data_IF_410814799654
#
_entry.id   IF_410814799654
#
_cell.length_a   1.000
_cell.length_b   1.000
_cell.length_c   1.000
_cell.angle_alpha   90.00
_cell.angle_beta   90.00
_cell.angle_gamma   90.00
#
_symmetry.space_group_name_H-M   'P 1'
#
loop_
_entity.id
_entity.type
_entity.pdbx_description
1 polymer ?
#
# COMPACT_ATOMS: atom_id res chain seq x y z
N UNK A 1 -10.63 -7.14 -7.35
CA UNK A 1 -12.11 -8.02 -6.49
C UNK A 1 -12.04 -7.70 -5.06
N UNK A 2 -13.27 -7.30 -4.32
CA UNK A 2 -13.69 -7.05 -3.53
C UNK A 2 -14.33 -8.35 -2.51
N UNK A 3 -13.05 -8.89 -1.55
CA UNK A 3 -13.50 -10.21 -0.77
C UNK A 3 -14.69 -9.58 0.80
N UNK A 4 -14.13 -8.65 1.61
CA UNK A 4 -14.78 -8.92 2.36
C UNK A 4 -15.09 -7.31 2.89
N UNK A 5 -16.33 -6.77 3.87
CA UNK A 5 -15.64 -5.55 4.58
C UNK A 5 -16.00 -5.50 5.95
N UNK A 6 -14.96 -5.04 6.44
CA UNK A 6 -15.04 -5.30 7.84
C UNK A 6 -15.47 -3.59 9.10
N UNK A 7 -16.45 -3.58 10.13
CA UNK A 7 -17.10 -2.55 10.51
C UNK A 7 -17.40 -1.83 10.15
N UNK A 8 -17.77 -1.59 9.10
CA UNK A 8 -18.06 -0.94 8.02
C UNK A 8 -17.15 0.17 7.30
N UNK A 9 -15.97 0.08 8.02
CA UNK A 9 -14.94 1.27 8.18
C UNK A 9 -13.38 0.42 6.81
N UNK A 10 -13.59 -0.59 6.46
CA UNK A 10 -12.49 -0.93 5.66
C UNK A 10 -13.10 -2.01 4.77
N UNK A 11 -12.84 -2.25 3.70
CA UNK A 11 -12.92 -3.15 2.16
C UNK A 11 -11.91 -3.82 2.29
N UNK A 12 -11.46 -5.23 2.18
CA UNK A 12 -10.30 -6.09 1.31
C UNK A 12 -10.70 -6.22 0.21
N UNK A 13 -9.63 -6.07 -0.71
CA UNK A 13 -9.45 -6.46 -1.92
C UNK A 13 -8.46 -7.17 -2.88
N UNK A 14 -8.63 -7.87 -3.06
CA UNK A 14 -7.55 -8.68 -3.61
C UNK A 14 -7.48 -8.09 -5.35
N UNK A 15 -6.03 -7.65 -5.55
CA UNK A 15 -5.91 -7.22 -7.39
C UNK A 15 -4.70 -8.36 -7.73
N UNK A 16 -4.59 -9.57 -8.58
CA UNK A 16 -3.81 -9.95 -9.55
C UNK A 16 -2.95 -10.77 -8.35
N UNK A 17 -1.82 -9.82 -7.36
CA UNK A 17 -1.23 -11.18 -6.32
C UNK A 17 -1.26 -10.06 -5.34
N UNK A 18 -1.56 -8.98 -5.15
CA UNK A 18 -1.69 -8.38 -3.67
C UNK A 18 -2.97 -8.62 -3.73
N UNK A 19 -2.83 -8.12 -2.38
CA UNK A 19 -3.94 -7.74 -1.10
C UNK A 19 -4.42 -6.51 -0.65
N UNK A 20 -4.99 -5.56 -0.90
CA UNK A 20 -5.42 -4.37 0.30
C UNK A 20 -5.97 -3.60 0.69
N UNK A 21 -6.15 -3.42 1.82
CA UNK A 21 -7.37 -2.60 2.71
C UNK A 21 -7.15 -1.34 1.92
N UNK A 22 -8.64 -1.20 1.82
CA UNK A 22 -9.11 0.38 1.23
C UNK A 22 -10.02 1.06 2.49
N UNK A 23 -9.82 2.04 3.31
CA UNK A 23 -9.97 2.49 4.46
C UNK A 23 -11.32 3.80 3.44
N UNK A 24 -12.82 2.80 4.33
CA UNK A 24 -13.69 3.87 3.47
C UNK A 24 -14.63 4.81 4.83
N UNK A 25 -13.83 4.90 5.67
CA UNK A 25 -13.74 6.14 6.47
C UNK A 25 -12.34 6.58 7.28
N UNK A 26 -12.45 7.53 8.19
CA UNK A 26 -10.68 7.75 8.34
C UNK A 26 -10.37 7.14 9.18
N UNK A 27 -9.08 6.68 9.70
CA UNK A 27 -8.55 5.96 10.22
C UNK A 27 -6.95 6.61 10.88
N UNK A 28 -7.34 6.78 12.25
CA UNK A 28 -5.85 6.57 13.01
C UNK A 28 -4.83 6.00 12.74
N UNK A 29 -3.33 6.11 11.90
CA UNK A 29 -2.47 5.23 11.95
C UNK A 29 -1.27 5.48 12.50
N UNK A 30 -1.07 5.11 13.13
CA UNK A 30 0.82 5.30 13.09
C UNK A 30 2.08 4.65 12.11
N UNK A 31 2.36 5.59 11.25
CA UNK A 31 3.23 5.14 10.01
C UNK A 31 4.70 5.10 10.44
N UNK A 32 5.81 4.48 9.82
CA UNK A 32 6.58 4.60 9.75
C UNK A 32 7.71 5.01 8.37
N UNK A 33 6.87 5.12 7.45
CA UNK A 33 7.12 5.86 6.02
C UNK A 33 7.63 6.95 6.46
N UNK A 34 9.14 7.19 5.51
CA UNK A 34 9.37 8.41 5.60
C UNK A 34 8.42 9.23 4.98
N UNK A 35 8.12 9.15 3.77
CA UNK A 35 6.61 9.91 2.91
C UNK A 35 5.64 10.35 3.24
N UNK A 36 5.30 9.53 4.32
CA UNK A 36 3.95 9.71 5.46
C UNK A 36 3.48 8.79 6.44
N UNK A 37 4.73 9.48 7.18
CA UNK A 37 5.16 8.94 8.80
C UNK A 37 4.62 9.52 9.68
N UNK A 38 4.46 9.32 11.07
CA UNK A 38 3.57 9.42 12.23
C UNK A 38 2.59 9.31 12.47
N UNK A 39 1.68 10.02 13.24
CA UNK A 39 0.28 9.51 13.49
C UNK A 39 -0.64 10.77 12.46
N UNK A 40 -1.34 10.17 11.89
CA UNK A 40 -1.63 10.90 10.78
C UNK A 40 -2.96 10.16 10.71
N UNK A 41 -4.20 11.10 9.88
CA UNK A 41 -5.60 10.01 9.28
C UNK A 41 -5.89 10.30 7.86
N UNK A 42 -4.84 10.63 7.12
CA UNK A 42 -5.09 10.81 5.89
C UNK A 42 -4.64 9.62 4.68
N UNK A 43 -4.78 8.17 5.55
CA UNK A 43 -4.24 6.87 4.49
C UNK A 43 -5.61 6.66 4.20
N UNK A 44 -5.94 6.45 3.06
CA UNK A 44 -6.91 5.47 2.27
C UNK A 44 -6.69 3.81 2.33
N UNK A 45 -5.19 3.52 2.00
CA UNK A 45 -5.24 2.23 1.19
C UNK A 45 -3.59 1.82 1.86
N UNK A 46 -3.75 0.71 2.60
CA UNK A 46 -2.93 0.01 3.03
C UNK A 46 -2.62 -1.64 2.02
N UNK A 47 -1.35 -1.55 1.74
CA UNK A 47 -1.44 -2.65 0.60
C UNK A 47 -0.39 -3.62 0.86
N UNK A 48 -0.54 -5.28 0.80
CA UNK A 48 0.85 -5.77 1.00
C UNK A 48 1.66 -6.29 0.04
N UNK A 49 3.30 -5.16 0.30
CA UNK A 49 3.97 -5.09 -1.23
C UNK A 49 5.17 -6.29 -0.89
N UNK A 50 5.29 -7.26 -1.94
CA UNK A 50 5.70 -8.18 -2.23
C UNK A 50 7.61 -8.34 -1.85
N UNK A 51 7.65 -6.87 -1.76
CA UNK A 51 9.57 -6.92 -1.49
C UNK A 51 10.19 -7.39 -0.47
N UNK A 52 9.03 -7.65 0.77
CA UNK A 52 9.52 -8.66 1.74
C UNK A 52 9.43 -10.20 1.58
N UNK A 53 8.93 -10.56 0.26
CA UNK A 53 8.87 -11.85 0.47
C UNK A 53 10.00 -12.90 -0.43
N UNK A 54 10.62 -14.06 0.49
CA UNK A 54 11.77 -14.19 -0.16
C UNK A 54 12.17 -15.09 -1.27
N UNK A 55 10.86 -15.24 -2.45
CA UNK A 55 10.68 -15.91 -3.42
C UNK A 55 9.34 -15.42 -4.73
N UNK A 56 9.99 -15.32 -5.96
CA UNK A 56 9.23 -14.98 -7.02
C UNK A 56 8.76 -13.80 -7.46
N UNK A 57 10.21 -12.64 -7.04
CA UNK A 57 10.32 -11.44 -7.81
C UNK A 57 10.41 -11.03 -8.74
N UNK A 58 9.47 -11.50 -9.77
CA UNK A 58 9.86 -10.99 -11.31
C UNK A 58 9.46 -9.58 -11.54
N UNK A 59 8.86 -9.09 -10.80
CA UNK A 59 9.28 -7.28 -11.00
C UNK A 59 10.77 -7.17 -9.98
N UNK A 60 11.44 -6.71 -11.20
CA UNK A 60 13.12 -6.28 -10.56
C UNK A 60 12.84 -4.84 -10.11
N UNK A 61 12.78 -4.39 -8.98
CA UNK A 61 12.94 -2.86 -8.27
C UNK A 61 13.85 -2.44 -8.70
N UNK A 62 13.95 -1.01 -9.37
CA UNK A 62 15.05 -0.33 -10.02
C UNK A 62 16.28 -0.39 -8.58
N UNK A 63 17.43 -0.18 -8.53
CA UNK A 63 18.55 -0.78 -7.39
C UNK A 63 18.26 0.65 -7.05
N UNK A 64 18.51 0.88 -5.57
CA UNK A 64 17.97 2.17 -4.67
C UNK A 64 16.61 2.65 -4.43
N UNK A 65 15.76 2.52 -5.06
CA UNK A 65 13.93 2.90 -5.19
C UNK A 65 13.56 2.99 -3.54
N UNK A 66 14.18 1.84 -3.12
CA UNK A 66 14.10 1.48 -1.63
C UNK A 66 14.49 3.04 -0.58
N UNK A 67 15.65 3.77 -1.53
CA UNK A 67 16.07 4.22 -0.65
C UNK A 67 15.19 6.41 -0.48
N UNK A 68 14.14 6.13 -1.22
CA UNK A 68 13.11 6.89 -1.96
C UNK A 68 12.05 6.62 -1.76
N UNK A 69 11.32 7.13 -0.52
CA UNK A 69 9.78 6.83 -0.11
C UNK A 69 8.80 7.11 -1.31
N UNK A 70 9.30 7.84 -1.64
CA UNK A 70 8.18 8.92 -2.26
C UNK A 70 8.53 7.89 -4.02
N UNK A 71 9.20 7.70 -4.78
CA UNK A 71 9.06 6.93 -5.86
C UNK A 71 8.61 5.64 -5.93
N UNK A 72 9.45 5.06 -4.22
CA UNK A 72 8.79 3.24 -3.70
C UNK A 72 7.57 3.14 -4.15
N UNK A 73 6.49 4.47 -3.13
CA UNK A 73 5.02 4.65 -3.19
C UNK A 73 4.52 4.62 -3.80
N UNK A 74 4.84 5.72 -5.24
CA UNK A 74 4.55 5.32 -6.54
C UNK A 74 4.75 4.36 -7.51
N UNK A 75 5.67 3.76 -7.58
CA UNK A 75 6.51 2.65 -8.18
C UNK A 75 5.46 1.17 -7.71
N UNK A 76 5.22 1.28 -6.44
CA UNK A 76 4.34 -0.06 -5.55
C UNK A 76 2.32 0.37 -6.13
N UNK A 77 2.51 1.81 -6.56
CA UNK A 77 1.05 1.51 -5.93
C UNK A 77 0.74 1.80 -8.13
N UNK A 78 1.66 2.22 -8.70
CA UNK A 78 0.97 2.46 -10.20
C UNK A 78 0.32 1.49 -10.91
N UNK A 79 1.22 -0.03 -11.08
CA UNK A 79 0.49 -1.25 -11.65
C UNK A 79 -0.54 -1.48 -11.56
N UNK A 80 -1.47 -0.70 -10.03
CA UNK A 80 -2.91 -1.42 -9.34
C UNK A 80 -3.46 -0.14 -9.59
N UNK A 81 -3.28 0.98 -10.18
CA UNK A 81 -4.01 2.51 -10.15
C UNK A 81 -4.32 2.94 -8.83
N UNK A 82 -3.41 2.40 -7.75
CA UNK A 82 -3.57 2.97 -6.45
C UNK A 82 -3.10 4.52 -6.33
N UNK A 83 -3.70 5.34 -5.56
CA UNK A 83 -3.36 6.88 -5.58
C UNK A 83 -2.25 6.78 -4.18
N UNK A 84 -0.98 7.15 -4.57
CA UNK A 84 0.06 6.66 -3.80
C UNK A 84 0.27 7.68 -2.70
N UNK A 85 -0.19 8.85 -2.65
CA UNK A 85 -0.36 10.29 -1.55
C UNK A 85 -1.39 9.66 -0.67
N UNK A 86 -2.03 8.94 -1.25
CA UNK A 86 -3.43 8.31 -0.44
C UNK A 86 -2.94 7.39 0.48
#
# INVERSE_FOLDING_TARGET
>A
MRIETYYDGVEIHREEKIIYAKFIRPHQVLSTCRAAGGLQDGLGYALNHQSCEPAGHHQRMKPGLWRDSIDYRQWTCDPYGLPPES
#
